data_IF_556688897446
#
_entry.id   IF_556688897446
#
_cell.length_a   1.000
_cell.length_b   1.000
_cell.length_c   1.000
_cell.angle_alpha   90.00
_cell.angle_beta   90.00
_cell.angle_gamma   90.00
#
_symmetry.space_group_name_H-M   'P 1'
#
loop_
_entity.id
_entity.type
_entity.pdbx_description
1 polymer ?
#
# COMPACT_ATOMS: atom_id res chain seq x y z
N UNK A 1 -2.58 18.86 -11.21
CA UNK A 1 -1.43 17.96 -11.38
C UNK A 1 -0.71 17.04 -10.79
N UNK A 2 -0.69 17.07 -9.03
CA UNK A 2 -0.32 15.91 -8.17
C UNK A 2 -1.35 14.79 -8.61
N UNK A 3 -2.42 14.95 -8.71
CA UNK A 3 -3.65 13.75 -8.78
C UNK A 3 -3.55 12.71 -9.40
N UNK A 4 -3.62 13.66 -10.68
CA UNK A 4 -3.89 12.87 -12.03
C UNK A 4 -2.41 11.99 -12.47
N UNK A 5 -1.51 12.24 -11.81
CA UNK A 5 0.13 12.08 -12.24
C UNK A 5 0.28 10.53 -11.47
N UNK A 6 -0.61 10.92 -10.21
CA UNK A 6 -0.33 9.95 -9.02
C UNK A 6 -1.34 8.79 -9.64
N UNK A 7 -2.22 8.90 -9.75
CA UNK A 7 -3.38 7.92 -10.90
C UNK A 7 -2.70 7.70 -11.77
N UNK A 8 -2.03 8.43 -12.83
CA UNK A 8 -1.63 7.41 -13.78
C UNK A 8 -0.19 6.27 -13.38
N UNK A 9 0.36 6.89 -12.20
CA UNK A 9 1.57 5.92 -11.81
C UNK A 9 0.75 4.98 -11.26
N UNK A 10 -0.39 4.99 -10.25
CA UNK A 10 -1.11 3.70 -9.72
C UNK A 10 -1.80 2.92 -10.97
N UNK A 11 -1.78 3.54 -11.87
CA UNK A 11 -2.73 2.99 -12.95
C UNK A 11 -1.67 1.73 -14.02
N UNK A 12 -0.26 2.26 -13.98
CA UNK A 12 0.76 1.49 -14.63
C UNK A 12 1.01 0.25 -13.41
N UNK A 13 1.59 0.55 -12.43
CA UNK A 13 1.82 -0.13 -11.17
C UNK A 13 0.68 -1.38 -11.19
N UNK A 14 -0.57 -1.36 -11.09
CA UNK A 14 -1.53 -2.25 -11.55
C UNK A 14 -1.52 -2.91 -12.65
N UNK A 15 -1.16 -2.10 -14.13
CA UNK A 15 -0.88 -3.39 -15.01
C UNK A 15 -0.04 -3.91 -15.08
N UNK A 16 1.23 -3.40 -14.51
CA UNK A 16 2.64 -3.97 -14.33
C UNK A 16 2.48 -5.34 -13.58
N UNK A 17 1.72 -5.04 -12.25
CA UNK A 17 1.60 -6.39 -11.15
C UNK A 17 0.58 -7.51 -11.73
N UNK A 18 -0.96 -6.76 -11.93
CA UNK A 18 -1.72 -7.45 -11.94
C UNK A 18 -2.25 -7.50 -13.29
N UNK A 19 -0.96 -7.46 -14.46
CA UNK A 19 -2.11 -7.48 -15.90
C UNK A 19 -3.47 -6.78 -16.48
N UNK A 20 -3.92 -6.19 -15.37
CA UNK A 20 -5.17 -5.15 -15.38
C UNK A 20 -5.24 -4.05 -16.59
N UNK A 21 -6.15 -4.29 -17.88
CA UNK A 21 -6.10 -3.34 -18.62
C UNK A 21 -6.92 -2.25 -18.46
N UNK A 22 -7.62 -1.89 -17.25
CA UNK A 22 -8.12 -0.80 -16.98
C UNK A 22 -9.17 -0.98 -15.46
N UNK A 23 -8.41 -0.15 -14.73
CA UNK A 23 -8.05 -0.07 -13.23
C UNK A 23 -9.41 1.13 -12.41
N UNK A 24 -9.43 1.81 -13.14
CA UNK A 24 -10.25 3.50 -13.18
C UNK A 24 -11.30 3.08 -14.00
N UNK A 25 -12.31 1.98 -14.18
CA UNK A 25 -13.16 2.27 -15.14
C UNK A 25 -14.09 2.28 -14.56
N UNK A 26 -14.64 3.37 -14.43
CA UNK A 26 -16.05 4.02 -13.36
C UNK A 26 -17.63 3.60 -13.67
N UNK A 27 -17.35 2.42 -15.00
CA UNK A 27 -18.65 1.84 -15.41
C UNK A 27 -18.33 -0.05 -15.00
N UNK A 28 -17.55 -0.47 -13.84
CA UNK A 28 -16.99 -1.39 -13.45
C UNK A 28 -17.29 -1.73 -11.89
N UNK A 29 -18.65 -1.64 -11.20
CA UNK A 29 -18.52 -1.79 -9.71
C UNK A 29 -17.37 -2.54 -9.15
N UNK A 30 -17.11 -3.72 -9.48
CA UNK A 30 -16.40 -4.91 -9.05
C UNK A 30 -14.84 -4.29 -8.37
N UNK A 31 -14.08 -3.29 -10.05
CA UNK A 31 -12.90 -2.83 -9.68
C UNK A 31 -12.70 -1.52 -8.76
N UNK A 32 -14.32 -0.90 -8.79
CA UNK A 32 -14.34 0.22 -7.61
C UNK A 32 -13.99 -0.03 -6.37
N UNK A 33 -14.57 -1.08 -5.91
CA UNK A 33 -14.32 -1.46 -4.35
C UNK A 33 -12.78 -2.03 -4.29
N UNK A 34 -12.38 -2.50 -4.98
CA UNK A 34 -11.13 -3.03 -4.97
C UNK A 34 -9.93 -1.62 -5.17
N UNK A 35 -10.25 -0.90 -6.07
CA UNK A 35 -9.66 0.53 -6.40
C UNK A 35 -9.59 1.46 -4.71
N UNK A 36 -10.80 1.28 -4.46
CA UNK A 36 -10.57 1.92 -2.95
C UNK A 36 -9.78 1.33 -1.86
N UNK A 37 -9.44 0.01 -1.91
CA UNK A 37 -8.75 -0.99 -0.99
C UNK A 37 -7.37 -0.17 -1.20
N UNK A 38 -7.21 -0.48 -2.82
CA UNK A 38 -5.55 -0.07 -3.23
C UNK A 38 -5.15 1.09 -2.57
N UNK A 39 -6.41 2.47 -3.25
CA UNK A 39 -5.98 3.76 -2.37
C UNK A 39 -5.86 3.28 -0.96
N UNK A 40 -6.79 2.81 -0.12
CA UNK A 40 -6.23 2.82 1.55
C UNK A 40 -5.48 2.22 1.55
N UNK A 41 -4.70 1.18 1.04
CA UNK A 41 -3.39 0.75 1.55
C UNK A 41 -2.32 1.50 0.83
N UNK A 42 -2.11 1.96 -0.05
CA UNK A 42 -0.85 3.25 -0.85
C UNK A 42 -1.30 4.52 0.21
N UNK A 43 -2.56 5.15 0.69
CA UNK A 43 -2.53 5.86 1.56
C UNK A 43 -1.95 5.82 3.12
N UNK A 44 -2.42 4.23 3.47
CA UNK A 44 -1.58 3.69 4.68
C UNK A 44 0.10 3.74 4.81
N UNK A 45 0.24 3.61 3.32
CA UNK A 45 1.92 2.83 2.91
C UNK A 45 2.67 4.87 3.28
N UNK A 46 1.93 5.65 2.93
CA UNK A 46 2.44 6.45 2.76
C UNK A 46 2.44 7.51 3.95
N UNK A 47 1.47 6.99 4.92
CA UNK A 47 1.61 7.72 6.42
C UNK A 47 2.86 6.99 7.25
N UNK A 48 2.75 5.89 7.29
CA UNK A 48 3.79 4.69 7.88
C UNK A 48 5.33 5.23 7.13
N UNK A 49 5.55 6.08 5.75
CA UNK A 49 6.55 5.95 5.83
C UNK A 49 7.61 7.22 6.17
N UNK A 50 6.46 8.39 6.60
CA UNK A 50 7.23 9.20 7.55
C UNK A 50 7.06 9.26 9.13
N UNK A 51 6.60 8.25 9.55
CA UNK A 51 6.81 7.92 11.08
C UNK A 51 8.17 7.67 10.98
N UNK A 52 8.74 8.04 12.15
CA UNK A 52 10.22 7.64 12.68
C UNK A 52 10.40 6.49 13.35
N UNK A 53 11.41 5.76 13.23
CA UNK A 53 11.37 4.07 13.56
C UNK A 53 12.14 4.82 14.79
N UNK A 54 12.23 4.57 15.84
CA UNK A 54 12.83 4.87 17.35
C UNK A 54 13.79 3.67 17.53
N UNK A 55 13.24 2.55 17.00
CA UNK A 55 14.40 1.36 17.24
C UNK A 55 15.17 1.17 16.36
N UNK A 56 15.52 2.27 15.04
CA UNK A 56 16.68 1.98 14.26
C UNK A 56 17.49 3.14 14.65
N UNK A 57 17.19 4.62 15.82
CA UNK A 57 18.37 4.88 16.45
C UNK A 57 18.57 4.49 17.78
N UNK A 58 18.14 3.80 18.49
CA UNK A 58 17.95 2.96 19.49
C UNK A 58 17.94 1.70 19.75
N UNK A 59 19.01 0.75 19.16
CA UNK A 59 18.93 -0.57 18.91
C UNK A 59 18.27 -1.30 20.61
N UNK A 60 18.71 -0.86 21.87
CA UNK A 60 17.85 -1.77 22.89
C UNK A 60 16.67 -1.14 22.80
N UNK A 61 15.83 -0.56 22.06
CA UNK A 61 14.14 -0.48 22.15
C UNK A 61 13.62 -1.76 21.14
N UNK A 62 14.43 -2.10 20.24
CA UNK A 62 13.65 -3.55 19.86
C UNK A 62 13.60 -4.77 21.11
N UNK A 63 14.98 -4.64 21.52
CA UNK A 63 15.21 -5.85 22.31
C UNK A 63 13.49 -5.49 23.59
N UNK A 64 13.49 -4.70 24.06
CA UNK A 64 12.13 -4.34 24.97
C UNK A 64 10.96 -4.35 24.36
N UNK A 65 10.80 -4.93 23.25
CA UNK A 65 9.78 -4.80 22.52
C UNK A 65 8.94 -3.94 21.55
N UNK A 66 9.59 -2.73 21.49
CA UNK A 66 9.09 -1.33 20.96
C UNK A 66 8.93 -1.39 19.59
N UNK A 67 8.24 -2.37 18.91
CA UNK A 67 8.08 -2.64 17.64
C UNK A 67 6.91 -2.44 17.05
N UNK A 68 6.34 -1.33 17.57
CA UNK A 68 4.89 -1.18 16.99
C UNK A 68 4.69 -0.59 15.55
N UNK A 69 5.91 0.13 15.16
CA UNK A 69 5.51 0.85 13.53
C UNK A 69 6.44 -0.63 12.45
N UNK A 70 6.83 -1.59 13.17
CA UNK A 70 7.72 -2.43 12.25
C UNK A 70 6.03 -3.31 12.26
N UNK A 71 5.77 -3.75 13.54
CA UNK A 71 4.23 -4.60 13.33
C UNK A 71 3.04 -3.97 12.40
N UNK A 72 3.07 -2.48 12.04
CA UNK A 72 2.14 -2.00 11.05
C UNK A 72 2.84 -2.44 9.79
N UNK A 73 3.65 -2.07 9.75
CA UNK A 73 4.72 -2.41 8.25
C UNK A 73 4.16 -3.71 7.61
N UNK A 74 4.76 -4.76 8.82
CA UNK A 74 4.36 -6.40 8.48
C UNK A 74 2.55 -6.47 7.93
N UNK A 75 1.99 -6.17 8.95
CA UNK A 75 0.36 -6.11 8.71
C UNK A 75 0.04 -5.27 7.16
N UNK A 76 0.81 -4.11 7.18
CA UNK A 76 0.50 -3.52 5.39
C UNK A 76 1.35 -4.53 4.03
N UNK A 77 2.54 -5.01 4.49
CA UNK A 77 2.48 -5.67 3.70
C UNK A 77 1.62 -7.26 3.09
N UNK A 78 1.21 -7.57 4.18
CA UNK A 78 0.08 -8.62 4.01
C UNK A 78 -0.43 -8.55 3.35
N UNK A 79 -1.26 -6.67 3.86
CA UNK A 79 -2.54 -6.25 2.82
C UNK A 79 -2.08 -6.17 1.17
N UNK A 80 -0.96 -5.75 1.13
CA UNK A 80 -0.49 -5.47 -0.35
C UNK A 80 -0.50 -7.40 -0.99
N UNK A 81 0.23 -8.10 -0.27
CA UNK A 81 0.55 -9.39 -1.01
C UNK A 81 -0.75 -10.06 -1.37
N UNK A 82 -1.72 -10.05 -0.63
CA UNK A 82 -3.14 -10.41 -0.21
C UNK A 82 -3.59 -9.70 -1.81
N UNK A 83 -3.48 -8.35 -1.61
CA UNK A 83 -4.32 -7.40 -3.21
C UNK A 83 -3.58 -8.28 -4.15
N UNK A 84 -2.01 -8.67 -4.32
CA UNK A 84 -1.41 -8.93 -5.62
C UNK A 84 -1.72 -10.47 -6.01
N UNK A 85 -2.15 -11.37 -4.64
CA UNK A 85 -2.27 -12.71 -5.36
C UNK A 85 -3.72 -12.42 -5.38
N UNK A 86 -4.81 -11.81 -4.93
CA UNK A 86 -6.34 -11.93 -5.37
C UNK A 86 -6.09 -10.86 -7.27
N UNK A 87 -5.02 -11.05 -7.46
CA UNK A 87 -5.09 -10.12 -8.85
C UNK A 87 -4.75 -11.27 -9.97
N UNK A 88 -3.76 -12.04 -9.90
CA UNK A 88 -3.18 -13.65 -10.36
C UNK A 88 -4.74 -14.21 -10.84
#
# INVERSE_FOLDING_TARGET
MKSAFFELTQNNMMRMDCRKERYYDENNTADLEETRKFKETVTEAFQLSRATNYGDFVPFLKWVGVNGLEKRLQELQKKRDKFLQDCD
#
